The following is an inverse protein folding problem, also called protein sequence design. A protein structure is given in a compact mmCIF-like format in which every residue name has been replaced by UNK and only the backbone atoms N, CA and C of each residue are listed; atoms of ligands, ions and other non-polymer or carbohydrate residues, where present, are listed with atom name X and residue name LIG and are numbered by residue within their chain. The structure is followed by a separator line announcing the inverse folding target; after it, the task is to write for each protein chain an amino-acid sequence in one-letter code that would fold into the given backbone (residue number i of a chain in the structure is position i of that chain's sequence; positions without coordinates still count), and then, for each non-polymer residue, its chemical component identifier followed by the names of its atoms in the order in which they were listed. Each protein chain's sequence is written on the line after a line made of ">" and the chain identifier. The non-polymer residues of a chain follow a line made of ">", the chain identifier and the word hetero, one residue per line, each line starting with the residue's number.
data_IF_785002329382
#
_entry.id   IF_785002329382
#
_cell.length_a   1.000
_cell.length_b   1.000
_cell.length_c   1.000
_cell.angle_alpha   90.00
_cell.angle_beta   90.00
_cell.angle_gamma   90.00
#
_symmetry.space_group_name_H-M   'P 1'
#
loop_
_entity.id
_entity.type
_entity.pdbx_description
1 polymer ?
#
# COMPACT_ATOMS: atom_id res chain seq x y z
N UNK A 1 1.27 52.21 25.11
CA UNK A 1 2.30 52.29 24.73
C UNK A 1 2.64 50.96 25.47
N UNK A 2 2.81 50.23 24.87
CA UNK A 2 3.22 48.39 24.91
C UNK A 2 4.69 48.76 24.75
N UNK A 3 5.42 47.89 25.67
CA UNK A 3 6.78 47.59 25.99
C UNK A 3 7.13 46.43 25.55
N UNK A 4 8.69 46.57 24.91
CA UNK A 4 8.96 44.77 24.40
C UNK A 4 9.01 44.04 25.25
N UNK A 5 8.89 44.82 26.53
CA UNK A 5 8.61 43.29 27.32
C UNK A 5 7.37 42.72 27.54
N UNK A 6 6.34 43.04 27.10
CA UNK A 6 5.24 42.73 27.00
C UNK A 6 4.68 41.78 25.84
N UNK A 7 5.58 42.14 24.55
CA UNK A 7 5.26 41.25 23.63
C UNK A 7 6.28 39.88 24.09
N UNK A 8 7.34 40.52 24.45
CA UNK A 8 7.70 38.79 24.46
C UNK A 8 6.89 38.14 25.38
N UNK A 9 6.12 38.41 26.73
CA UNK A 9 5.79 37.61 27.53
C UNK A 9 4.48 36.47 27.05
N UNK A 10 3.59 38.15 26.07
CA UNK A 10 2.81 37.20 25.20
C UNK A 10 3.29 36.20 24.08
N UNK A 11 4.57 36.12 23.68
CA UNK A 11 4.74 35.37 22.59
C UNK A 11 5.03 33.63 23.65
N UNK A 12 5.99 34.16 24.61
CA UNK A 12 6.09 32.76 25.47
C UNK A 12 4.54 32.26 25.97
N UNK A 13 3.74 33.33 26.70
CA UNK A 13 2.88 32.36 27.35
C UNK A 13 1.50 31.27 25.86
N UNK A 14 1.80 32.36 24.59
CA UNK A 14 1.41 31.35 23.67
C UNK A 14 1.86 30.39 23.18
N UNK A 15 3.10 31.07 23.38
CA UNK A 15 4.05 29.23 22.94
C UNK A 15 3.76 28.25 24.07
N UNK A 16 4.07 28.19 25.18
CA UNK A 16 3.26 27.35 26.39
C UNK A 16 1.93 27.02 26.31
N UNK A 17 1.19 27.88 26.03
CA UNK A 17 -0.44 27.11 25.78
C UNK A 17 -0.56 26.35 24.56
N UNK A 18 -0.05 26.37 23.70
CA UNK A 18 0.20 25.68 22.44
C UNK A 18 0.91 24.48 22.58
N UNK A 19 2.15 24.40 23.22
CA UNK A 19 2.49 23.12 23.65
C UNK A 19 1.69 22.19 24.50
N UNK A 20 1.55 22.99 25.51
CA UNK A 20 0.13 22.58 26.55
C UNK A 20 -1.03 21.52 26.17
N UNK A 21 -1.36 22.67 24.98
CA UNK A 21 -2.97 22.32 24.15
C UNK A 21 -2.28 20.60 23.27
N UNK A 22 -1.07 21.21 23.01
CA UNK A 22 -0.76 20.15 21.51
C UNK A 22 -0.47 18.77 23.02
N UNK A 23 0.01 18.88 23.41
CA UNK A 23 0.17 17.54 24.37
C UNK A 23 -0.56 17.23 25.32
N UNK A 24 -1.84 17.45 25.58
CA UNK A 24 -3.28 17.40 25.92
C UNK A 24 -3.66 16.54 24.43
N UNK A 25 -3.53 17.23 22.85
CA UNK A 25 -3.96 16.58 22.33
C UNK A 25 -3.65 15.51 21.75
N UNK A 26 -2.59 14.83 21.97
CA UNK A 26 -1.45 13.99 21.94
C UNK A 26 -2.05 12.45 22.82
N UNK A 27 -2.10 13.20 24.42
CA UNK A 27 -2.24 12.34 24.90
C UNK A 27 -3.70 11.67 24.91
N UNK A 28 -4.46 12.39 24.41
CA UNK A 28 -5.91 11.99 24.08
C UNK A 28 -5.83 10.89 23.17
N UNK A 29 -5.02 10.60 22.18
CA UNK A 29 -4.59 9.73 21.45
C UNK A 29 -4.20 8.37 21.16
N UNK A 30 -5.07 7.01 21.17
CA UNK A 30 -5.08 5.96 21.81
C UNK A 30 -3.85 5.48 21.28
N UNK A 31 -3.07 4.61 21.82
CA UNK A 31 -1.63 4.49 21.34
C UNK A 31 -2.12 3.12 20.59
N UNK A 32 -0.91 2.79 19.45
CA UNK A 32 -1.34 1.50 18.09
C UNK A 32 -0.11 1.39 18.20
N UNK A 33 0.17 -0.17 17.96
CA UNK A 33 1.77 -0.02 17.77
C UNK A 33 1.98 -0.70 16.45
N UNK A 34 3.10 -0.08 16.19
CA UNK A 34 3.57 -0.11 14.39
C UNK A 34 3.53 -1.80 13.74
N UNK A 35 4.03 -2.59 14.94
CA UNK A 35 4.06 -4.13 14.46
C UNK A 35 2.53 -4.42 14.37
N UNK A 36 1.41 -4.28 14.95
CA UNK A 36 0.53 -4.51 14.89
C UNK A 36 0.18 -3.80 13.77
N UNK A 37 -0.04 -2.60 13.36
CA UNK A 37 -0.24 -2.19 12.01
C UNK A 37 0.58 -3.01 10.77
N UNK A 38 1.44 -3.24 11.01
CA UNK A 38 2.14 -4.14 9.81
C UNK A 38 1.22 -5.49 9.73
N UNK A 39 0.80 -6.26 10.71
CA UNK A 39 0.32 -7.42 10.40
C UNK A 39 -0.95 -7.15 9.81
N UNK A 40 -1.80 -6.45 10.67
CA UNK A 40 -3.15 -6.04 10.46
C UNK A 40 -3.45 -5.47 9.14
N UNK A 41 -2.06 -4.52 8.39
CA UNK A 41 -2.00 -4.25 6.82
C UNK A 41 -1.72 -5.40 6.19
N UNK A 42 -1.20 -6.10 6.30
CA UNK A 42 -0.86 -7.63 5.51
C UNK A 42 -2.11 -8.54 4.80
N UNK A 43 -3.03 -8.73 6.23
CA UNK A 43 -4.09 -9.35 6.29
C UNK A 43 -5.35 -8.11 5.60
N UNK A 44 -5.46 -7.38 6.07
CA UNK A 44 -6.22 -6.50 5.33
C UNK A 44 -5.84 -6.28 3.59
N UNK A 45 -4.48 -6.01 3.27
CA UNK A 45 -4.93 -5.80 2.00
C UNK A 45 -4.87 -7.13 1.25
N UNK A 46 -4.67 -8.11 1.77
CA UNK A 46 -4.61 -9.62 0.92
C UNK A 46 -6.19 -9.20 0.63
N UNK A 47 -7.46 -9.58 1.72
CA UNK A 47 -8.28 -9.22 1.66
C UNK A 47 -9.02 -8.48 0.53
N UNK A 48 -8.22 -7.21 0.70
CA UNK A 48 -8.61 -6.04 0.18
C UNK A 48 -8.74 -6.24 -1.95
N UNK A 49 -7.50 -6.85 -1.47
CA UNK A 49 -7.11 -7.60 -3.14
C UNK A 49 -7.88 -8.56 -3.95
N UNK A 50 -8.24 -9.42 -3.20
CA UNK A 50 -9.09 -11.07 -3.03
C UNK A 50 -10.67 -10.32 -3.43
N UNK A 51 -11.05 -9.14 -3.01
CA UNK A 51 -12.60 -8.71 -2.95
C UNK A 51 -12.52 -7.97 -4.10
N UNK A 52 -11.33 -7.08 -4.60
CA UNK A 52 -10.99 -6.29 -5.89
C UNK A 52 -11.30 -7.39 -7.08
N UNK A 53 -10.52 -8.73 -6.48
CA UNK A 53 -10.40 -9.78 -8.11
C UNK A 53 -11.77 -10.23 -8.08
N UNK A 54 -12.36 -10.82 -6.95
CA UNK A 54 -14.07 -10.89 -6.97
C UNK A 54 -15.32 -10.54 -7.70
N UNK A 55 -15.05 -8.89 -7.55
CA UNK A 55 -15.76 -7.59 -8.26
C UNK A 55 -15.86 -8.30 -9.83
N UNK A 56 -14.28 -8.46 -10.35
CA UNK A 56 -14.62 -8.35 -11.83
C UNK A 56 -14.49 -7.10 -12.40
N UNK A 57 -14.28 -6.12 -11.85
CA UNK A 57 -14.05 -4.80 -12.35
C UNK A 57 -12.42 -4.23 -12.22
N UNK A 58 -11.62 -5.37 -12.66
CA UNK A 58 -10.05 -4.82 -12.69
C UNK A 58 -9.32 -5.06 -11.04
N UNK A 59 -8.28 -5.06 -11.30
CA UNK A 59 -7.32 -4.86 -10.17
C UNK A 59 -6.47 -3.91 -9.79
N UNK A 60 -6.49 -3.54 -8.52
CA UNK A 60 -5.67 -1.85 -8.42
C UNK A 60 -4.44 -1.92 -9.55
N UNK A 61 -4.24 -1.24 -9.83
CA UNK A 61 -3.05 -0.52 -11.09
C UNK A 61 -1.91 -1.22 -10.58
N UNK A 62 -1.27 -1.28 -9.18
CA UNK A 62 -0.10 -2.12 -8.59
C UNK A 62 0.27 -3.36 -8.71
N UNK A 63 -0.94 -3.77 -8.54
CA UNK A 63 -0.85 -5.77 -8.64
C UNK A 63 -1.48 -5.95 -10.16
N UNK A 64 -1.89 -5.00 -10.78
CA UNK A 64 -2.59 -5.68 -12.31
C UNK A 64 -1.58 -6.43 -12.92
N UNK A 65 -0.61 -6.25 -13.37
CA UNK A 65 0.75 -6.69 -13.78
C UNK A 65 0.80 -8.50 -13.57
N UNK A 66 0.82 -8.18 -11.68
CA UNK A 66 1.06 -9.22 -11.37
C UNK A 66 -0.14 -10.71 -11.99
N UNK A 67 -1.36 -10.10 -11.23
CA UNK A 67 -2.31 -10.36 -11.89
C UNK A 67 -2.92 -11.27 -13.50
N UNK A 68 -2.17 -10.39 -14.21
CA UNK A 68 -1.70 -10.82 -15.87
C UNK A 68 -1.11 -11.51 -15.95
N UNK A 69 0.23 -11.69 -15.40
CA UNK A 69 0.97 -12.84 -14.99
C UNK A 69 0.60 -13.96 -15.01
N UNK A 70 -0.01 -14.24 -13.65
CA UNK A 70 -0.95 -14.87 -12.84
C UNK A 70 -1.88 -15.84 -13.91
N UNK A 71 -2.98 -14.87 -14.62
CA UNK A 71 -4.04 -15.41 -15.57
C UNK A 71 -3.54 -16.24 -17.07
N UNK A 72 -2.16 -15.80 -17.14
CA UNK A 72 -1.45 -16.32 -18.53
C UNK A 72 -0.76 -17.64 -17.87
N UNK A 73 0.02 -17.76 -17.22
CA UNK A 73 1.20 -18.66 -16.69
C UNK A 73 0.16 -19.85 -16.28
N UNK A 74 -0.57 -19.32 -14.86
CA UNK A 74 -2.01 -20.37 -14.88
C UNK A 74 -2.16 -21.57 -15.72
N UNK A 75 -2.32 -20.93 -17.23
CA UNK A 75 -2.86 -21.61 -17.93
C UNK A 75 -1.79 -22.91 -17.68
N UNK A 76 -1.12 -22.83 -18.38
CA UNK A 76 0.42 -23.96 -18.60
C UNK A 76 0.82 -24.15 -17.26
N UNK A 77 0.70 -23.48 -16.05
CA UNK A 77 1.42 -24.25 -14.69
C UNK A 77 -0.07 -23.77 -13.79
N UNK A 78 -0.54 -24.84 -13.25
CA UNK A 78 -1.83 -25.20 -12.15
C UNK A 78 -1.21 -24.58 -10.84
N UNK A 79 -0.10 -24.68 -10.60
CA UNK A 79 0.13 -24.36 -9.38
C UNK A 79 0.77 -22.76 -9.30
N UNK A 80 0.74 -21.91 -10.54
CA UNK A 80 1.27 -21.01 -10.33
C UNK A 80 -0.35 -19.96 -9.60
N UNK A 81 -0.06 -19.97 -8.83
CA UNK A 81 -1.12 -19.24 -7.94
C UNK A 81 -1.07 -17.64 -8.01
N UNK A 82 -1.88 -16.81 -7.96
CA UNK A 82 -1.76 -15.14 -7.77
C UNK A 82 -0.85 -15.27 -7.02
N UNK A 83 -0.68 -15.65 -5.57
CA UNK A 83 0.39 -14.94 -4.73
C UNK A 83 1.59 -15.66 -5.33
N UNK A 84 1.97 -17.00 -5.50
CA UNK A 84 3.20 -16.97 -6.60
C UNK A 84 3.32 -16.22 -7.37
N UNK A 85 2.87 -15.36 -8.56
CA UNK A 85 3.00 -14.81 -9.27
C UNK A 85 3.88 -13.33 -8.30
N UNK A 86 2.85 -12.98 -7.04
CA UNK A 86 3.34 -11.61 -6.41
C UNK A 86 4.62 -12.31 -5.77
N UNK A 87 4.85 -13.12 -5.63
CA UNK A 87 6.28 -13.83 -4.87
C UNK A 87 7.16 -13.45 -6.15
N UNK A 88 7.21 -13.80 -7.60
CA UNK A 88 8.14 -13.45 -9.05
C UNK A 88 8.06 -12.18 -8.81
N UNK A 89 6.98 -11.32 -9.48
CA UNK A 89 6.77 -9.85 -9.35
C UNK A 89 7.84 -8.88 -8.30
N UNK A 90 7.61 -9.44 -7.11
CA UNK A 90 8.22 -8.46 -5.66
C UNK A 90 9.76 -8.62 -5.79
N UNK A 91 9.77 -10.03 -6.02
CA UNK A 91 11.63 -10.60 -6.12
C UNK A 91 12.44 -9.70 -7.47
N UNK A 92 11.63 -9.79 -8.26
CA UNK A 92 12.03 -8.52 -9.42
C UNK A 92 12.25 -7.43 -9.35
N UNK A 93 10.98 -6.72 -8.87
CA UNK A 93 10.87 -5.43 -8.02
C UNK A 93 12.37 -5.49 -7.40
N UNK A 94 12.67 -5.67 -6.44
CA UNK A 94 13.56 -6.15 -5.79
C UNK A 94 15.37 -5.97 -6.28
N UNK A 95 15.43 -6.84 -6.93
CA UNK A 95 16.64 -6.91 -7.79
C UNK A 95 16.70 -5.80 -8.72
N UNK A 96 15.48 -5.02 -9.22
CA UNK A 96 15.65 -3.67 -10.04
C UNK A 96 16.20 -2.69 -9.12
N UNK A 97 15.72 -2.30 -7.98
CA UNK A 97 15.60 -1.41 -6.84
C UNK A 97 17.25 -1.59 -6.82
N UNK A 98 17.93 -2.73 -6.36
CA UNK A 98 19.26 -2.61 -5.66
C UNK A 98 19.95 -2.15 -7.62
N UNK A 99 19.55 -2.93 -8.55
CA UNK A 99 20.41 -2.72 -9.36
C UNK A 99 20.22 -1.04 -10.19
N UNK A 100 19.28 -0.16 -9.83
CA UNK A 100 19.26 1.29 -10.13
C UNK A 100 19.74 2.05 -8.94
N UNK A 101 19.91 1.34 -7.57
CA UNK A 101 20.48 2.27 -6.43
C UNK A 101 21.36 1.77 -6.37
N UNK A 102 22.14 0.89 -6.89
CA UNK A 102 23.33 0.21 -6.80
C UNK A 102 23.94 -0.07 -5.39
N UNK A 103 22.90 -0.58 -4.66
CA UNK A 103 23.42 -0.61 -3.10
C UNK A 103 22.23 -1.44 -3.29
N UNK A 104 22.70 -2.64 -1.81
CA UNK A 104 21.70 -4.10 -0.88
C UNK A 104 21.34 -3.12 0.15
N UNK A 105 20.41 -3.32 0.88
CA UNK A 105 20.18 -3.15 2.01
C UNK A 105 19.79 -4.65 2.28
N UNK A 106 20.05 -4.62 3.63
CA UNK A 106 19.14 -6.27 4.67
C UNK A 106 18.15 -5.71 4.55
N UNK A 107 17.27 -4.39 4.36
CA UNK A 107 15.93 -4.12 4.63
C UNK A 107 15.14 -4.76 3.19
N UNK A 108 15.70 -5.03 2.42
CA UNK A 108 15.17 -5.14 1.21
C UNK A 108 14.74 -7.29 1.32
N UNK A 109 15.59 -7.94 1.91
CA UNK A 109 15.44 -8.94 2.48
C UNK A 109 13.85 -8.99 3.32
N UNK A 110 13.45 -8.12 4.09
CA UNK A 110 12.67 -8.29 4.97
C UNK A 110 11.57 -7.68 4.00
N UNK A 111 11.49 -6.82 2.82
CA UNK A 111 10.17 -6.28 2.14
C UNK A 111 9.71 -8.53 1.29
N UNK A 112 11.01 -9.19 0.79
CA UNK A 112 10.46 -10.48 0.31
C UNK A 112 10.11 -11.24 1.28
N UNK A 113 10.20 -11.35 2.86
CA UNK A 113 9.61 -11.94 3.50
C UNK A 113 8.12 -10.88 3.52
N UNK A 114 7.32 -10.16 3.62
CA UNK A 114 6.63 -9.36 3.73
C UNK A 114 5.86 -9.56 2.65
N UNK A 115 6.53 -9.99 1.08
CA UNK A 115 5.83 -10.61 -0.14
C UNK A 115 5.40 -11.67 0.27
N UNK A 116 6.69 -13.15 0.97
CA UNK A 116 6.00 -14.17 0.70
C UNK A 116 4.64 -14.22 1.94
N UNK A 117 4.58 -13.54 2.71
CA UNK A 117 3.42 -13.50 4.12
C UNK A 117 2.39 -13.20 3.17
N UNK A 118 2.38 -12.19 2.55
CA UNK A 118 1.08 -11.38 1.77
C UNK A 118 0.62 -11.99 0.81
N UNK A 119 1.40 -13.12 -0.15
CA UNK A 119 1.09 -14.29 -1.11
C UNK A 119 0.11 -15.58 -0.73
N UNK A 120 0.97 -15.62 0.39
CA UNK A 120 0.19 -16.79 0.77
C UNK A 120 -0.92 -16.50 1.59
N UNK A 121 -1.69 -14.84 2.16
CA UNK A 121 -2.55 -14.83 2.78
C UNK A 121 -3.51 -14.29 1.61
N UNK A 122 -2.91 -13.80 0.85
CA UNK A 122 -3.80 -13.62 -0.94
C UNK A 122 -4.55 -14.56 -1.24
N UNK A 123 -3.59 -15.76 -1.55
CA UNK A 123 -4.05 -17.19 -2.15
C UNK A 123 -5.25 -17.62 -1.05
N UNK A 124 -4.86 -18.17 0.54
CA UNK A 124 -5.65 -17.77 1.12
C UNK A 124 -7.26 -17.08 1.19
N UNK A 125 -7.19 -16.05 1.02
CA UNK A 125 -8.38 -15.10 1.39
C UNK A 125 -8.90 -15.36 -0.08
N UNK A 126 -8.24 -15.33 -1.71
CA UNK A 126 -9.11 -16.36 -2.71
C UNK A 126 -9.53 -17.00 -2.26
N UNK A 127 -9.14 -18.36 -1.67
CA UNK A 127 -9.84 -19.51 -1.38
C UNK A 127 -11.15 -19.12 -0.43
N UNK A 128 -10.95 -18.25 0.52
CA UNK A 128 -12.09 -18.40 1.62
C UNK A 128 -13.16 -17.39 0.50
N UNK A 129 -13.21 -16.31 -0.53
CA UNK A 129 -13.64 -15.43 -0.78
C UNK A 129 -14.90 -16.69 -2.26
N UNK A 130 -14.05 -17.59 -2.86
CA UNK A 130 -14.57 -18.31 -3.38
C UNK A 130 -16.17 -18.70 -3.22
N UNK A 131 -16.69 -18.66 -2.37
CA UNK A 131 -17.68 -18.97 -1.74
C UNK A 131 -19.02 -17.63 -1.67
N UNK A 132 -18.86 -16.68 -1.88
CA UNK A 132 -19.24 -15.35 -1.80
C UNK A 132 -19.97 -15.49 -3.54
N UNK A 133 -21.18 -14.84 -3.30
CA UNK A 133 -21.59 -14.34 -4.50
C UNK A 133 -21.48 -13.49 -5.47
N UNK A 134 -21.05 -13.72 -6.51
CA UNK A 134 -20.53 -12.48 -7.60
C UNK A 134 -21.07 -12.51 -8.90
N UNK A 135 -22.48 -13.11 -9.16
CA UNK A 135 -23.09 -13.00 -10.01
C UNK A 135 -23.98 -11.86 -10.53
N UNK A 136 -24.15 -10.95 -9.53
CA UNK A 136 -24.93 -9.71 -9.84
C UNK A 136 -24.34 -8.63 -9.79
N UNK A 137 -24.22 -7.87 -10.66
CA UNK A 137 -24.41 -6.28 -10.64
C UNK A 137 -23.73 -5.48 -9.43
N UNK A 138 -24.91 -4.99 -8.37
CA UNK A 138 -24.93 -4.81 -7.51
C UNK A 138 -23.96 -5.12 -6.59
N UNK A 139 -23.86 -6.37 -6.27
CA UNK A 139 -22.72 -7.57 -5.54
C UNK A 139 -21.64 -7.04 -6.05
N UNK A 140 -21.16 -7.25 -7.19
CA UNK A 140 -20.01 -6.60 -7.35
C UNK A 140 -19.10 -5.81 -7.30
N UNK A 141 -20.19 -4.38 -7.41
CA UNK A 141 -19.99 -3.02 -7.12
C UNK A 141 -20.08 -2.95 -5.45
N UNK A 142 -20.50 -3.88 -4.88
CA UNK A 142 -20.28 -3.72 -3.29
C UNK A 142 -19.20 -4.42 -3.12
N UNK A 143 -18.69 -5.59 -3.46
CA UNK A 143 -17.12 -5.89 -3.68
C UNK A 143 -16.39 -5.17 -3.72
N UNK A 144 -16.15 -4.32 -5.00
CA UNK A 144 -15.11 -3.43 -5.35
C UNK A 144 -15.06 -2.33 -4.08
N UNK A 145 -15.57 -1.94 -4.09
CA UNK A 145 -15.97 -0.52 -2.56
C UNK A 145 -15.06 -1.05 -1.98
N UNK A 146 -15.54 -2.15 -1.34
CA UNK A 146 -14.83 -2.90 0.08
C UNK A 146 -13.59 -3.16 -0.11
N UNK A 147 -13.28 -4.14 -1.47
CA UNK A 147 -11.93 -3.93 -1.63
C UNK A 147 -11.15 -2.88 -1.96
N UNK A 148 -11.20 -2.15 -2.69
CA UNK A 148 -10.76 -0.93 -2.55
C UNK A 148 -10.54 0.25 -0.71
N UNK A 149 -11.58 0.38 -0.64
CA UNK A 149 -10.78 0.68 0.94
C UNK A 149 -10.46 -0.46 2.10
N UNK A 150 -10.61 -1.26 1.57
CA UNK A 150 -9.77 -1.94 2.65
C UNK A 150 -7.82 -1.90 2.10
N UNK A 151 -8.15 -2.28 0.66
CA UNK A 151 -6.40 -2.09 0.47
C UNK A 151 -5.73 -0.44 0.37
N UNK A 152 -6.75 0.69 0.11
CA UNK A 152 -6.38 1.94 0.79
C UNK A 152 -6.14 2.14 2.63
N UNK A 153 -6.94 1.27 3.31
CA UNK A 153 -7.09 1.09 4.56
C UNK A 153 -4.99 -0.06 4.74
N UNK A 154 -4.85 -0.38 4.22
CA UNK A 154 -3.94 -1.52 4.51
C UNK A 154 -2.73 -0.80 4.02
N UNK A 155 -2.59 0.35 2.68
CA UNK A 155 -1.54 1.05 2.57
C UNK A 155 -1.16 2.13 3.44
N UNK A 156 -2.72 2.35 3.87
CA UNK A 156 -2.45 3.28 5.22
C UNK A 156 -1.25 2.98 6.31
N UNK A 157 -1.91 2.00 7.09
CA UNK A 157 -1.18 1.25 8.00
C UNK A 157 0.13 1.10 7.57
N UNK A 158 0.86 0.57 6.69
CA UNK A 158 1.76 0.40 6.11
C UNK A 158 3.03 1.70 6.31
N UNK A 159 1.80 2.99 5.77
CA UNK A 159 2.80 4.08 6.35
C UNK A 159 3.55 4.65 7.54
N UNK A 160 2.62 3.58 8.81
CA UNK A 160 2.88 4.08 10.44
C UNK A 160 3.74 3.27 10.66
N UNK A 161 4.54 1.95 9.63
CA UNK A 161 5.45 0.76 10.28
C UNK A 161 6.62 1.07 9.91
N UNK A 162 7.28 0.97 10.87
CA UNK A 162 8.82 0.99 10.38
C UNK A 162 9.58 -0.09 9.53
N UNK A 163 8.81 -1.41 9.42
CA UNK A 163 8.83 -2.62 8.84
C UNK A 163 8.94 -2.42 7.58
N UNK A 164 9.89 -2.70 6.46
CA UNK A 164 9.62 -2.55 5.37
C UNK A 164 8.63 -3.26 4.68
N UNK A 165 7.54 -2.49 3.93
CA UNK A 165 6.38 -2.73 3.32
C UNK A 165 6.79 -3.71 2.13
N UNK A 166 5.86 -4.34 1.23
CA UNK A 166 6.08 -4.78 0.32
C UNK A 166 6.85 -3.89 -0.64
N UNK A 167 7.02 -4.90 -1.99
CA UNK A 167 8.51 -4.25 -2.53
C UNK A 167 7.74 -3.02 -3.80
N UNK A 168 6.35 -2.85 -3.82
CA UNK A 168 5.78 -1.84 -4.20
C UNK A 168 5.69 -0.53 -3.85
N UNK A 169 5.67 -0.63 -2.83
CA UNK A 169 5.98 0.75 -1.77
C UNK A 169 7.20 0.94 -1.69
N UNK A 170 8.41 0.49 -1.17
CA UNK A 170 9.88 0.09 -1.02
C UNK A 170 10.51 0.28 -2.32
N UNK A 171 9.80 0.54 -3.36
CA UNK A 171 10.39 1.45 -4.48
C UNK A 171 10.49 2.75 -4.88
N UNK A 172 8.91 2.81 -4.13
CA UNK A 172 8.54 4.20 -4.51
C UNK A 172 8.96 5.20 -3.49
N UNK A 173 9.47 4.38 -2.15
CA UNK A 173 10.07 5.46 -0.87
C UNK A 173 11.44 5.12 -1.30
N UNK A 174 12.71 4.14 -1.74
CA UNK A 174 13.72 3.91 -2.19
C UNK A 174 13.97 5.29 -3.03
N UNK A 175 13.32 5.14 -4.32
CA UNK A 175 13.80 6.56 -5.36
C UNK A 175 13.41 7.54 -4.92
N UNK A 176 12.19 8.25 -3.82
CA UNK A 176 11.89 9.09 -3.77
C UNK A 176 12.56 9.77 -2.73
N UNK A 177 13.50 8.95 -1.79
CA UNK A 177 14.90 9.29 -0.46
C UNK A 177 15.68 9.41 -1.38
N UNK A 178 16.09 8.51 -2.24
CA UNK A 178 17.58 8.91 -3.12
C UNK A 178 17.70 9.52 -3.96
N UNK A 179 16.88 10.04 -4.53
CA UNK A 179 16.59 11.26 -5.33
C UNK A 179 16.38 12.29 -4.50
N UNK A 180 15.86 11.95 -3.32
CA UNK A 180 15.16 13.39 -2.76
C UNK A 180 13.80 14.07 -3.80
N UNK A 181 13.11 13.15 -4.18
CA UNK A 181 12.12 13.18 -5.38
C UNK A 181 10.71 13.53 -3.92
N UNK A 182 9.98 13.81 -4.72
CA UNK A 182 8.97 14.39 -3.71
C UNK A 182 7.89 12.88 -4.13
N UNK A 183 7.57 12.52 -2.71
CA UNK A 183 7.37 10.21 -3.11
C UNK A 183 5.85 10.60 -3.74
N UNK A 184 4.81 11.14 -4.00
CA UNK A 184 3.17 11.13 -4.29
C UNK A 184 3.63 11.44 -5.35
N UNK A 185 4.89 12.13 -6.45
CA UNK A 185 4.82 12.39 -7.79
C UNK A 185 5.57 11.09 -7.85
N UNK A 186 6.58 10.23 -7.60
CA UNK A 186 7.10 9.10 -7.41
C UNK A 186 6.10 8.05 -7.69
N UNK A 187 4.99 8.23 -6.87
CA UNK A 187 3.72 7.05 -6.32
C UNK A 187 3.18 7.24 -7.80
N UNK A 188 2.55 8.27 -7.83
CA UNK A 188 1.93 8.30 -8.82
C UNK A 188 2.50 8.28 -11.00
N UNK A 189 3.71 8.58 -10.65
CA UNK A 189 4.49 7.90 -11.89
C UNK A 189 4.22 6.32 -11.99
N UNK A 190 4.83 6.30 -10.67
CA UNK A 190 5.00 4.31 -10.45
C UNK A 190 3.54 3.52 -11.27
N UNK A 191 2.84 4.24 -10.21
CA UNK A 191 1.16 4.13 -10.73
C UNK A 191 0.60 3.70 -12.59
N UNK A 192 1.50 4.87 -12.77
CA UNK A 192 0.81 5.39 -14.59
C UNK A 192 1.87 4.11 -15.05
N UNK A 193 2.64 3.93 -14.78
CA UNK A 193 3.66 3.07 -15.30
C UNK A 193 3.37 1.46 -14.75
N UNK A 194 2.89 1.44 -13.73
CA UNK A 194 2.24 -0.25 -13.64
C UNK A 194 0.55 -0.50 -14.48
N UNK A 195 0.15 0.87 -14.78
CA UNK A 195 -1.37 1.05 -15.78
C UNK A 195 -0.95 0.69 -16.88
N UNK A 196 0.07 0.93 -17.17
CA UNK A 196 0.54 1.06 -19.02
C UNK A 196 1.07 0.21 -19.12
N UNK A 197 2.01 -0.87 -18.27
CA UNK A 197 2.63 -2.28 -18.43
C UNK A 197 1.56 -2.88 -18.14
N UNK A 198 0.45 -3.04 -16.94
CA UNK A 198 -0.27 -3.88 -17.56
C UNK A 198 -1.64 -3.96 -18.71
N UNK A 199 -1.48 -2.96 -19.13
CA UNK A 199 -2.32 -3.04 -20.49
C UNK A 199 -1.73 -3.26 -21.66
N UNK A 200 -0.22 -3.60 -21.69
CA UNK A 200 0.50 -3.69 -22.82
C UNK A 200 0.57 -5.33 -22.51
N UNK A 201 1.24 -5.62 -21.34
CA UNK A 201 0.86 -7.35 -21.44
C UNK A 201 -0.42 -8.28 -21.00
N UNK A 202 -1.69 -7.29 -21.01
CA UNK A 202 -2.82 -7.69 -21.65
C UNK A 202 -3.13 -8.41 -22.69
N UNK A 203 -2.36 -6.96 -23.48
CA UNK A 203 -2.61 -7.17 -25.37
C UNK A 203 -2.06 -8.24 -25.85
N UNK A 204 -0.24 -8.01 -25.50
CA UNK A 204 0.81 -9.23 -25.21
C UNK A 204 0.34 -10.17 -25.25
N UNK A 205 -0.46 -11.20 -23.86
CA UNK A 205 -0.75 -12.25 -23.91
C UNK A 205 -2.46 -12.77 -24.25
N UNK A 206 -3.53 -11.82 -24.49
CA UNK A 206 -4.80 -12.22 -24.45
C UNK A 206 -5.08 -11.57 -26.16
N UNK A 207 -3.95 -11.06 -27.08
CA UNK A 207 -4.68 -10.51 -28.06
C UNK A 207 -5.14 -8.95 -27.83
N UNK A 208 -4.57 -8.07 -29.43
CA UNK A 208 -4.82 -6.30 -28.83
C UNK A 208 -6.75 -6.35 -28.74
N UNK A 209 -6.78 -4.97 -27.58
CA UNK A 209 -8.24 -4.97 -27.42
C UNK A 209 -9.04 -5.59 -26.28
N UNK A 210 -8.34 -6.92 -25.94
CA UNK A 210 -8.75 -7.94 -24.31
C UNK A 210 -7.91 -7.26 -23.40
N UNK A 211 -8.90 -6.70 -22.70
CA UNK A 211 -8.88 -6.13 -21.50
C UNK A 211 -8.90 -7.43 -20.22
N UNK A 212 -7.72 -8.25 -19.66
CA UNK A 212 -7.74 -8.90 -18.61
C UNK A 212 -6.87 -8.26 -17.52
N UNK A 213 -7.94 -8.04 -16.09
CA UNK A 213 -6.86 -7.35 -14.96
C UNK A 213 -7.03 -6.22 -14.98
N UNK A 214 -6.87 -5.47 -16.12
CA UNK A 214 -7.57 -3.75 -16.29
C UNK A 214 -9.00 -3.74 -16.85
N UNK A 215 -9.47 -2.75 -15.75
CA UNK A 215 -10.43 -2.84 -16.27
C UNK A 215 -11.56 -1.32 -15.77
N UNK A 216 -12.59 -1.22 -15.89
CA UNK A 216 -13.17 0.36 -15.28
C UNK A 216 -12.51 0.51 -13.96
N UNK A 217 -12.74 -0.42 -12.76
CA UNK A 217 -12.18 -0.50 -11.64
C UNK A 217 -10.75 0.30 -11.64
N UNK A 218 -9.65 -0.43 -12.04
CA UNK A 218 -8.22 -0.32 -12.22
C UNK A 218 -8.35 1.34 -12.60
N UNK A 219 -9.27 2.06 -13.64
CA UNK A 219 -8.77 3.40 -13.49
C UNK A 219 -9.70 4.34 -12.67
N UNK A 220 -10.55 3.90 -12.23
CA UNK A 220 -10.80 4.62 -10.51
C UNK A 220 -9.99 4.66 -9.33
N UNK A 221 -9.62 3.34 -9.59
CA UNK A 221 -8.39 3.15 -8.32
C UNK A 221 -7.35 4.16 -8.57
N UNK A 222 -7.17 3.97 -9.74
CA UNK A 222 -5.95 4.98 -10.30
C UNK A 222 -5.87 5.91 -9.94
N UNK A 223 -7.13 7.46 -9.70
CA UNK A 223 -7.85 8.29 -9.68
C UNK A 223 -7.93 8.49 -8.04
N UNK A 224 -8.85 7.63 -7.66
CA UNK A 224 -8.84 7.89 -6.27
C UNK A 224 -8.16 7.58 -5.38
N UNK A 225 -7.82 6.29 -5.34
CA UNK A 225 -6.86 5.20 -4.22
C UNK A 225 -6.14 6.58 -3.66
N UNK A 226 -5.43 7.26 -4.25
CA UNK A 226 -4.18 8.77 -3.25
C UNK A 226 -5.60 9.76 -2.81
N UNK A 227 -6.53 10.13 -2.99
CA UNK A 227 -7.28 10.17 -2.16
C UNK A 227 -7.78 9.42 -1.01
N UNK A 228 -8.18 8.35 -1.31
CA UNK A 228 -8.69 7.44 -0.28
C UNK A 228 -7.60 6.83 1.10
N UNK A 229 -6.86 7.00 0.69
CA UNK A 229 -5.52 6.52 1.43
C UNK A 229 -5.07 8.16 2.38
N UNK A 230 -5.02 9.20 1.50
CA UNK A 230 -5.20 10.42 2.63
C UNK A 230 -6.17 10.62 3.28
N UNK A 231 -6.93 10.31 2.95
CA UNK A 231 -8.56 10.31 3.87
C UNK A 231 -8.07 9.70 5.33
N UNK A 232 -7.72 8.50 4.95
CA UNK A 232 -7.47 7.09 6.02
C UNK A 232 -6.18 7.50 6.89
N UNK A 233 -5.30 7.89 6.72
CA UNK A 233 -4.24 8.54 7.29
C UNK A 233 -4.77 9.34 8.22
N UNK A 234 -5.52 10.17 7.31
CA UNK A 234 -5.72 11.25 8.14
C UNK A 234 -6.15 11.02 9.74
N UNK A 235 -7.78 9.92 9.50
CA UNK A 235 -8.34 9.55 10.21
C UNK A 235 -7.52 8.79 11.64
N UNK A 236 -6.90 7.86 10.69
CA UNK A 236 -6.16 6.94 11.74
C UNK A 236 -5.24 8.14 12.88
N UNK A 237 -4.34 8.65 11.84
CA UNK A 237 -3.47 10.04 12.59
C UNK A 237 -4.08 10.65 14.24
N UNK A 238 -5.26 10.86 13.73
CA UNK A 238 -6.58 12.02 14.53
C UNK A 238 -6.68 10.75 16.01
N UNK A 239 -6.85 9.86 15.70
CA UNK A 239 -7.47 9.21 16.42
C UNK A 239 -6.09 8.14 17.54
N UNK A 240 -5.17 7.48 16.66
CA UNK A 240 -4.07 6.77 17.12
C UNK A 240 -3.23 7.49 17.11
N UNK A 241 -2.45 7.19 17.86
CA UNK A 241 -0.50 7.30 18.13
C UNK A 241 -0.02 6.19 17.67
N UNK A 242 0.98 6.02 16.99
CA UNK A 242 1.80 4.98 15.98
C UNK A 242 3.08 4.89 16.59
N UNK A 243 3.51 3.94 17.96
CA UNK A 243 4.37 3.79 18.86
C UNK A 243 5.28 2.53 18.48
N UNK A 244 6.42 2.02 17.96
CA UNK A 244 7.42 1.23 18.13
C UNK A 244 7.36 0.30 19.53
N UNK A 245 6.91 -0.72 19.73
CA UNK A 245 6.78 -1.79 20.75
C UNK A 245 8.48 -2.80 21.01
N UNK A 246 9.06 -2.84 19.55
CA UNK A 246 10.19 -3.60 19.77
C UNK A 246 11.38 -2.60 18.72
N UNK A 247 12.59 -2.82 19.47
CA UNK A 247 13.63 -2.35 19.48
C UNK A 247 14.22 -2.52 18.46
N UNK A 248 13.45 -3.00 17.37
CA UNK A 248 13.95 -3.59 15.68
C UNK A 248 14.17 -2.37 14.64
N UNK A 249 13.39 -1.28 15.10
CA UNK A 249 13.62 0.21 14.28
C UNK A 249 14.86 0.51 13.47
N UNK A 250 15.94 0.55 14.46
CA UNK A 250 17.28 0.53 14.12
C UNK A 250 18.22 -0.69 13.32
N UNK A 251 17.46 -1.68 12.93
CA UNK A 251 17.79 -2.81 12.03
C UNK A 251 17.02 -2.55 10.62
N UNK A 252 16.08 -1.88 10.45
CA UNK A 252 15.34 -1.46 9.05
C UNK A 252 15.92 -0.45 8.38
N UNK A 253 16.66 0.75 9.47
CA UNK A 253 16.90 1.78 9.05
C UNK A 253 18.56 1.70 8.01
N UNK A 254 18.84 0.51 8.42
CA UNK A 254 20.55 0.53 7.78
C UNK A 254 20.28 0.06 6.51
#
# INVERSE_FOLDING_TARGET
>A
MFSAYDIDYWKMMVYTITEFAFEVTVMKKRVFYTEVSYLLGLVIMAFGAAFTELSRFGMSMVVAPTYILHLKVSQYLPWFSFGVAEYVVQAVIIALVTIILRKFKLSYLFSFVTALLYGTLLDGAMYLLTFLPADFFTIRVLWFVLGTVLCATAVSLFFHTYISPEAYELIVKELAGNFSWNINKVKTAYDCINTLLAVVLSFAFFGFGVFRGVGIGTIICAIFNGFLIGKITYILEKYFRFENKMPWEKFFQL
#
